data_IF_347353564215
#
_entry.id   IF_347353564215
#
_cell.length_a   1.000
_cell.length_b   1.000
_cell.length_c   1.000
_cell.angle_alpha   90.00
_cell.angle_beta   90.00
_cell.angle_gamma   90.00
#
_symmetry.space_group_name_H-M   'P 1'
#
loop_
_entity.id
_entity.type
_entity.pdbx_description
1 polymer ?
#
# COMPACT_ATOMS: atom_id res chain seq x y z
N UNK A 1 -9.21 -5.45 -64.98
CA UNK A 1 -10.19 -5.48 -64.11
C UNK A 1 -9.47 -6.25 -62.93
N UNK A 2 -9.35 -5.70 -61.48
CA UNK A 2 -9.24 -6.45 -60.46
C UNK A 2 -9.59 -7.80 -60.20
N UNK A 3 -9.13 -8.98 -60.36
CA UNK A 3 -9.02 -10.32 -60.06
C UNK A 3 -10.11 -10.46 -58.76
N UNK A 4 -10.78 -11.43 -58.61
CA UNK A 4 -12.01 -11.89 -57.49
C UNK A 4 -10.84 -12.14 -56.13
N UNK A 5 -10.12 -12.61 -56.24
CA UNK A 5 -8.90 -13.13 -55.70
C UNK A 5 -8.24 -11.85 -54.58
N UNK A 6 -7.97 -10.88 -55.21
CA UNK A 6 -7.21 -9.31 -55.01
C UNK A 6 -8.56 -9.14 -53.58
N UNK A 7 -9.82 -8.69 -54.21
CA UNK A 7 -10.61 -8.34 -53.18
C UNK A 7 -10.86 -9.32 -52.28
N UNK A 8 -11.33 -10.43 -52.45
CA UNK A 8 -10.88 -11.55 -51.29
C UNK A 8 -9.66 -11.22 -50.11
N UNK A 9 -9.10 -10.98 -50.70
CA UNK A 9 -8.06 -11.45 -49.96
C UNK A 9 -7.71 -9.24 -49.35
N UNK A 10 -7.89 -7.96 -49.44
CA UNK A 10 -8.23 -7.28 -49.35
C UNK A 10 -9.28 -7.06 -48.35
N UNK A 11 -10.71 -7.85 -48.17
CA UNK A 11 -11.31 -8.01 -47.62
C UNK A 11 -11.03 -8.69 -46.08
N UNK A 12 -10.25 -9.89 -46.14
CA UNK A 12 -9.53 -10.55 -45.59
C UNK A 12 -8.85 -10.13 -44.45
N UNK A 13 -7.67 -9.43 -44.78
CA UNK A 13 -6.98 -8.24 -44.40
C UNK A 13 -7.21 -7.04 -43.77
N UNK A 14 -8.55 -6.32 -44.37
CA UNK A 14 -9.32 -5.59 -43.31
C UNK A 14 -10.17 -5.70 -42.64
N UNK A 15 -10.69 -7.07 -42.15
CA UNK A 15 -11.69 -7.61 -41.28
C UNK A 15 -10.61 -7.77 -40.44
N UNK A 16 -9.18 -8.17 -40.62
CA UNK A 16 -8.02 -8.55 -39.63
C UNK A 16 -8.17 -7.14 -38.87
N UNK A 17 -7.78 -6.72 -39.49
CA UNK A 17 -7.54 -4.72 -39.26
C UNK A 17 -8.40 -4.13 -37.77
N UNK A 18 -9.76 -4.59 -38.40
CA UNK A 18 -10.83 -4.20 -37.30
C UNK A 18 -10.87 -4.98 -36.05
N UNK A 19 -10.60 -6.30 -35.99
CA UNK A 19 -10.59 -6.90 -34.99
C UNK A 19 -9.22 -6.91 -34.02
N UNK A 20 -8.49 -6.41 -34.39
CA UNK A 20 -7.50 -5.79 -33.51
C UNK A 20 -7.52 -4.65 -32.71
N UNK A 21 -8.34 -3.30 -33.10
CA UNK A 21 -9.06 -2.19 -32.58
C UNK A 21 -9.57 -2.58 -31.20
N UNK A 22 -10.39 -3.27 -31.18
CA UNK A 22 -11.20 -3.63 -29.99
C UNK A 22 -10.65 -4.04 -28.71
N UNK A 23 -9.13 -4.40 -28.41
CA UNK A 23 -8.66 -4.42 -27.50
C UNK A 23 -8.14 -3.82 -26.61
N UNK A 24 -8.29 -2.15 -27.26
CA UNK A 24 -7.62 -1.35 -26.30
C UNK A 24 -8.71 -0.45 -25.50
N UNK A 25 -9.41 -1.26 -24.51
CA UNK A 25 -9.55 -1.09 -24.07
C UNK A 25 -8.83 0.10 -22.42
N UNK A 26 -9.10 1.34 -22.10
CA UNK A 26 -8.08 1.67 -20.78
C UNK A 26 -8.44 1.12 -19.44
N UNK A 27 -7.44 0.58 -18.60
CA UNK A 27 -7.85 0.70 -17.88
C UNK A 27 -7.38 1.81 -17.01
N UNK A 28 -8.07 1.95 -16.14
CA UNK A 28 -8.65 3.38 -15.42
C UNK A 28 -7.90 2.95 -13.84
N UNK A 29 -6.83 3.13 -13.51
CA UNK A 29 -6.90 2.80 -12.05
C UNK A 29 -6.76 4.30 -11.39
N UNK A 30 -8.55 3.68 -11.06
CA UNK A 30 -8.60 4.80 -9.72
C UNK A 30 -7.74 4.58 -8.55
N UNK A 31 -7.07 5.36 -8.58
CA UNK A 31 -6.16 6.01 -7.05
C UNK A 31 -7.26 6.58 -6.17
N UNK A 32 -7.23 5.67 -5.67
CA UNK A 32 -7.99 5.64 -4.20
C UNK A 32 -7.26 6.98 -3.67
N UNK A 33 -7.89 7.94 -2.45
CA UNK A 33 -7.65 9.01 -2.26
C UNK A 33 -6.32 8.38 -0.98
N UNK A 34 -5.04 8.97 -1.38
CA UNK A 34 -4.15 8.38 -0.74
C UNK A 34 -3.91 8.81 0.12
N UNK A 35 -4.51 8.89 1.72
CA UNK A 35 -3.69 10.06 2.61
C UNK A 35 -2.59 9.98 2.49
N UNK A 36 -1.41 10.96 2.94
CA UNK A 36 0.19 11.37 2.42
C UNK A 36 0.49 10.12 2.79
N UNK A 37 1.36 9.34 2.44
CA UNK A 37 1.89 8.17 2.74
C UNK A 37 3.24 8.56 3.29
N UNK A 38 3.34 8.67 4.68
CA UNK A 38 4.75 9.02 5.06
C UNK A 38 5.50 8.15 5.01
N UNK A 39 6.28 7.91 3.81
CA UNK A 39 7.57 7.21 3.67
C UNK A 39 8.18 6.26 4.35
N UNK A 40 8.13 4.92 5.04
CA UNK A 40 8.43 3.95 5.97
C UNK A 40 7.36 4.22 7.29
N UNK A 41 6.24 4.48 7.09
CA UNK A 41 5.34 4.27 7.96
C UNK A 41 4.44 2.98 7.50
N UNK A 42 4.17 2.31 8.48
CA UNK A 42 2.97 1.10 8.02
C UNK A 42 2.21 0.99 9.19
N UNK A 43 1.08 1.35 8.76
CA UNK A 43 -0.15 1.20 10.01
C UNK A 43 -0.42 -0.35 10.32
N UNK A 44 -1.34 -0.59 11.29
CA UNK A 44 -1.16 -1.60 11.79
C UNK A 44 -3.23 -2.17 11.53
N UNK A 45 -3.15 -2.72 10.45
CA UNK A 45 -4.58 -3.48 10.31
C UNK A 45 -4.94 -4.61 11.52
N UNK A 46 -6.53 -4.45 11.11
CA UNK A 46 -7.44 -5.23 11.74
C UNK A 46 -8.11 -6.32 10.98
N UNK A 47 -7.52 -7.60 11.32
CA UNK A 47 -7.44 -8.14 13.12
C UNK A 47 -6.06 -8.05 12.97
N UNK A 48 -6.32 -7.65 14.66
CA UNK A 48 -4.96 -7.74 15.18
C UNK A 48 -4.01 -9.39 15.05
N UNK A 49 -2.60 -9.37 14.91
CA UNK A 49 -2.50 -10.99 15.28
C UNK A 49 -1.84 -11.25 16.98
N UNK A 50 -2.94 -12.39 17.10
CA UNK A 50 -2.88 -13.08 18.58
C UNK A 50 -1.32 -13.91 19.21
N UNK A 51 -0.95 -14.07 17.71
CA UNK A 51 0.21 -15.02 18.29
C UNK A 51 1.84 -14.07 17.03
N UNK A 52 2.45 -14.53 17.74
CA UNK A 52 4.03 -13.64 17.05
C UNK A 52 5.10 -14.44 17.47
N UNK A 53 5.60 -14.94 15.84
CA UNK A 53 7.03 -15.42 16.41
C UNK A 53 8.11 -14.62 17.10
N UNK A 54 9.50 -15.48 18.12
CA UNK A 54 10.16 -14.62 18.39
C UNK A 54 10.97 -14.11 17.27
N UNK A 55 11.61 -14.04 16.58
CA UNK A 55 12.33 -13.40 15.15
C UNK A 55 12.73 -12.25 16.01
N UNK A 56 13.74 -11.45 15.55
CA UNK A 56 14.38 -10.17 16.38
C UNK A 56 14.25 -9.39 14.87
N UNK A 57 13.73 -9.09 14.68
CA UNK A 57 13.75 -7.74 13.67
C UNK A 57 12.86 -6.39 13.69
N UNK A 58 13.50 -5.65 14.44
CA UNK A 58 12.60 -4.50 15.65
C UNK A 58 12.73 -3.53 14.23
N UNK A 59 11.23 -2.57 15.20
CA UNK A 59 10.71 -1.80 14.67
C UNK A 59 10.24 -0.90 15.95
N UNK A 60 10.11 0.53 15.13
CA UNK A 60 9.34 1.36 15.77
C UNK A 60 8.25 1.65 15.94
N UNK A 61 7.22 1.52 16.79
CA UNK A 61 5.83 1.64 17.60
C UNK A 61 5.42 2.79 17.43
N UNK A 62 4.16 3.40 17.04
CA UNK A 62 3.72 4.77 17.03
C UNK A 62 2.24 4.35 17.65
N UNK A 63 2.37 4.24 19.26
CA UNK A 63 1.82 4.27 20.21
C UNK A 63 1.04 5.22 20.52
N UNK A 64 -0.77 5.08 20.47
CA UNK A 64 -1.23 6.22 21.34
C UNK A 64 -1.70 6.15 22.66
N UNK A 65 -1.22 7.23 23.44
CA UNK A 65 -1.45 7.22 24.89
C UNK A 65 -2.73 7.18 25.12
N UNK A 66 -3.67 8.22 24.77
CA UNK A 66 -5.06 8.39 24.63
C UNK A 66 -5.18 9.92 25.23
N UNK A 67 -3.90 10.83 25.44
CA UNK A 67 -4.01 11.64 26.12
C UNK A 67 -4.46 12.74 24.83
N UNK A 68 -5.46 13.50 25.46
CA UNK A 68 -6.10 14.59 24.68
C UNK A 68 -5.87 16.07 25.16
N UNK A 69 -5.57 16.98 24.39
CA UNK A 69 -5.15 18.16 25.26
C UNK A 69 -5.67 19.36 24.47
N UNK A 70 -5.75 20.36 25.12
CA UNK A 70 -6.16 21.95 24.27
C UNK A 70 -4.99 22.58 24.13
N UNK A 71 -4.40 22.65 25.06
CA UNK A 71 -3.16 23.63 25.28
C UNK A 71 -1.74 22.65 24.58
N UNK A 72 -0.45 22.93 24.36
CA UNK A 72 0.99 22.23 24.05
C UNK A 72 1.70 22.65 25.24
N UNK A 73 2.95 21.16 25.04
CA UNK A 73 2.99 20.52 24.34
C UNK A 73 1.92 19.68 25.01
N UNK A 74 1.72 18.63 23.85
CA UNK A 74 1.08 17.28 24.40
C UNK A 74 1.11 15.62 23.71
N UNK A 75 1.35 15.22 24.59
CA UNK A 75 1.97 13.75 24.66
C UNK A 75 1.18 12.95 23.83
N UNK A 76 0.38 12.95 22.96
CA UNK A 76 -0.63 12.46 22.21
C UNK A 76 -0.07 10.93 21.69
N UNK A 77 1.16 10.83 22.01
CA UNK A 77 1.85 10.18 21.11
C UNK A 77 3.25 9.17 21.88
N UNK A 78 3.67 8.37 21.75
CA UNK A 78 4.87 8.20 21.94
C UNK A 78 5.48 6.85 21.25
N UNK A 79 6.89 6.83 21.00
CA UNK A 79 7.66 5.74 20.49
C UNK A 79 8.63 4.81 21.10
N UNK A 80 8.15 3.24 20.60
CA UNK A 80 8.85 2.42 21.23
C UNK A 80 9.10 1.11 20.67
N UNK A 81 10.34 0.36 21.23
CA UNK A 81 10.90 -0.31 19.88
C UNK A 81 10.60 -1.44 20.56
N UNK A 82 9.64 -2.74 19.16
CA UNK A 82 9.18 -3.80 19.39
C UNK A 82 10.13 -4.78 18.52
N UNK A 83 10.34 -6.10 18.75
CA UNK A 83 11.47 -7.28 18.30
C UNK A 83 10.90 -7.10 17.00
N UNK A 84 9.42 -7.11 16.73
CA UNK A 84 9.27 -7.04 15.15
C UNK A 84 7.58 -6.52 15.12
N UNK A 85 7.70 -6.36 14.00
CA UNK A 85 5.86 -5.83 12.96
C UNK A 85 4.99 -6.81 13.83
N UNK A 86 4.96 -7.95 14.26
CA UNK A 86 4.05 -8.47 14.30
C UNK A 86 3.54 -8.28 15.53
N UNK A 87 4.83 -8.02 16.76
CA UNK A 87 5.00 -7.82 18.29
C UNK A 87 4.11 -6.49 18.46
N UNK A 88 4.65 -5.57 17.32
CA UNK A 88 4.18 -4.19 17.53
C UNK A 88 2.31 -4.04 16.99
N UNK A 89 2.25 -4.75 16.18
CA UNK A 89 0.83 -4.95 15.79
C UNK A 89 -0.16 -5.15 16.74
N UNK A 90 0.47 -6.49 17.29
CA UNK A 90 -0.46 -7.46 18.30
C UNK A 90 -0.76 -6.28 19.49
N UNK A 91 -0.19 -4.92 19.50
CA UNK A 91 -0.55 -4.52 21.01
C UNK A 91 -1.87 -3.27 20.37
N UNK A 92 -3.34 -3.66 20.84
CA UNK A 92 -4.04 -2.52 20.28
C UNK A 92 -3.58 -0.77 20.42
N UNK A 93 -2.68 -0.68 21.08
CA UNK A 93 -2.59 0.76 21.54
C UNK A 93 -1.00 1.37 20.48
N UNK A 94 -0.87 0.36 19.45
CA UNK A 94 -0.09 0.77 18.37
C UNK A 94 -0.88 1.11 16.78
N UNK A 95 -0.44 2.30 16.64
CA UNK A 95 -1.66 3.02 15.25
C UNK A 95 -0.58 2.13 14.40
N UNK A 96 0.79 2.01 13.93
CA UNK A 96 1.46 1.47 13.09
C UNK A 96 2.89 1.85 13.73
N UNK A 97 3.95 1.09 12.38
CA UNK A 97 5.24 1.26 12.85
C UNK A 97 6.24 1.37 11.65
N UNK A 98 7.36 1.69 11.98
CA UNK A 98 8.61 1.91 11.04
C UNK A 98 9.77 1.40 11.16
N UNK A 99 10.44 0.72 10.30
CA UNK A 99 12.02 -0.15 10.37
C UNK A 99 12.99 0.27 11.10
N UNK A 100 13.37 -0.17 11.53
CA UNK A 100 14.51 -0.21 12.39
C UNK A 100 13.83 -0.33 14.06
N UNK A 101 15.10 0.16 14.85
CA UNK A 101 14.92 0.72 16.29
C UNK A 101 14.23 2.03 16.92
N UNK A 102 13.53 2.40 17.94
CA UNK A 102 13.30 4.21 17.94
C UNK A 102 14.71 4.77 17.85
N UNK A 103 15.37 4.57 18.30
CA UNK A 103 16.92 5.13 17.91
C UNK A 103 17.47 5.30 17.23
N UNK A 104 16.91 4.71 15.78
CA UNK A 104 17.36 5.13 14.34
C UNK A 104 15.79 5.90 14.11
N UNK A 105 14.75 5.87 14.66
CA UNK A 105 13.54 6.90 13.96
C UNK A 105 14.26 7.96 13.90
N UNK A 106 13.49 8.92 12.92
CA UNK A 106 13.64 10.23 12.85
C UNK A 106 15.63 11.04 12.34
N UNK A 107 16.35 10.20 12.53
CA UNK A 107 17.64 10.36 11.64
C UNK A 107 17.78 10.10 10.41
#
# INVERSE_FOLDING_TARGET
MPSQSYLRAAKLSLLLILAIGVLSGCTSSQAKPEAAVVEGFKSCETPRPQMCTREYLPVCGHVDTGIRCITTPCPSQRHQTYGNACSACADDKVMGYEQGDCASYGK
#
